data_IF_815916412255
#
_entry.id   IF_815916412255
#
_cell.length_a   1.000
_cell.length_b   1.000
_cell.length_c   1.000
_cell.angle_alpha   90.00
_cell.angle_beta   90.00
_cell.angle_gamma   90.00
#
_symmetry.space_group_name_H-M   'P 1'
#
loop_
_entity.id
_entity.type
_entity.pdbx_description
1 polymer ?
#
# COMPACT_ATOMS: atom_id res chain seq x y z
N UNK A 1 21.09 10.40 15.55
CA UNK A 1 21.52 10.09 15.19
C UNK A 1 21.18 8.34 14.72
N UNK A 2 21.28 8.01 13.47
CA UNK A 2 20.37 7.12 13.11
C UNK A 2 20.96 5.14 13.69
N UNK A 3 19.90 4.51 14.15
CA UNK A 3 20.75 3.43 14.50
C UNK A 3 21.29 2.72 13.71
N UNK A 4 21.58 2.97 12.38
CA UNK A 4 22.32 2.43 11.26
C UNK A 4 24.07 2.98 11.62
N UNK A 5 23.79 4.19 11.63
CA UNK A 5 24.78 5.02 12.07
C UNK A 5 25.95 4.74 13.22
N UNK A 6 25.30 4.18 14.41
CA UNK A 6 25.50 3.56 15.32
C UNK A 6 26.24 2.03 15.21
N UNK A 7 25.46 1.35 14.62
CA UNK A 7 25.85 -0.02 14.27
C UNK A 7 27.00 0.33 13.12
N UNK A 8 26.99 1.01 12.14
CA UNK A 8 28.21 0.60 11.32
C UNK A 8 29.17 1.83 11.98
N UNK A 9 29.30 2.37 12.94
CA UNK A 9 30.53 2.68 13.94
C UNK A 9 31.19 1.86 14.40
N UNK A 10 30.49 0.94 15.30
CA UNK A 10 30.90 -0.43 16.27
C UNK A 10 31.29 -1.07 15.17
N UNK A 11 30.72 -1.48 13.98
CA UNK A 11 31.31 -2.41 13.17
C UNK A 11 32.96 -2.10 12.45
N UNK A 12 32.75 -0.71 12.22
CA UNK A 12 34.03 -0.20 11.60
C UNK A 12 34.96 -0.32 12.84
N UNK A 13 35.10 -0.16 13.94
CA UNK A 13 35.60 -0.42 15.42
C UNK A 13 36.63 -1.48 16.18
N UNK A 14 35.11 -2.55 15.55
CA UNK A 14 35.70 -3.94 15.35
C UNK A 14 36.33 -4.63 15.16
N UNK A 15 36.39 -4.28 13.80
CA UNK A 15 37.22 -4.37 12.48
C UNK A 15 38.06 -4.12 12.48
N UNK A 16 38.41 -2.33 12.95
CA UNK A 16 39.34 -1.64 12.69
C UNK A 16 40.95 -2.44 14.20
N UNK A 17 40.18 -2.58 15.16
CA UNK A 17 40.96 -3.47 15.99
C UNK A 17 41.37 -5.03 15.88
N UNK A 18 40.16 -5.66 15.20
CA UNK A 18 40.81 -6.96 14.87
C UNK A 18 41.92 -6.89 13.95
N UNK A 19 42.24 -5.77 12.92
CA UNK A 19 43.16 -5.49 11.92
C UNK A 19 44.53 -5.25 12.63
N UNK A 20 44.06 -4.23 13.52
CA UNK A 20 44.91 -3.76 14.89
C UNK A 20 45.63 -5.19 15.64
N UNK A 21 45.29 -5.84 15.86
CA UNK A 21 45.78 -7.19 16.70
C UNK A 21 46.18 -7.86 15.83
N UNK A 22 45.72 -8.51 14.78
CA UNK A 22 46.51 -8.81 13.98
C UNK A 22 47.75 -8.52 13.21
N UNK A 23 47.90 -6.72 12.80
CA UNK A 23 49.26 -6.40 12.50
C UNK A 23 49.97 -6.41 13.59
N UNK A 24 49.93 -6.40 14.98
CA UNK A 24 50.57 -6.18 16.28
C UNK A 24 51.26 -8.06 16.09
N UNK A 25 51.38 -9.12 15.85
CA UNK A 25 51.67 -10.24 15.54
C UNK A 25 51.09 -10.88 16.48
N UNK A 26 49.90 -10.71 17.64
CA UNK A 26 49.56 -11.21 18.49
C UNK A 26 48.21 -12.59 18.67
N UNK A 27 47.64 -12.62 17.20
CA UNK A 27 46.99 -13.14 17.19
C UNK A 27 47.39 -14.28 15.79
N UNK A 28 47.89 -15.26 16.12
CA UNK A 28 47.84 -16.51 15.33
C UNK A 28 46.55 -16.85 14.67
N UNK A 29 46.62 -16.54 13.64
CA UNK A 29 45.57 -16.58 12.04
C UNK A 29 45.37 -17.98 11.61
N UNK A 30 47.14 -18.03 11.31
CA UNK A 30 46.95 -20.12 10.84
C UNK A 30 46.19 -20.65 11.57
N UNK A 31 46.81 -20.71 13.33
CA UNK A 31 46.40 -21.61 14.10
C UNK A 31 45.03 -21.70 14.04
N UNK A 32 44.50 -20.55 14.26
CA UNK A 32 42.72 -20.61 14.17
C UNK A 32 41.98 -21.21 12.95
N UNK A 33 42.56 -20.89 11.71
CA UNK A 33 42.10 -21.54 10.33
C UNK A 33 42.72 -23.24 10.42
N UNK A 34 43.79 -23.45 11.06
CA UNK A 34 43.80 -24.38 11.04
C UNK A 34 42.88 -25.56 12.30
N UNK A 35 42.73 -24.88 13.39
CA UNK A 35 41.60 -25.39 14.12
C UNK A 35 40.10 -25.44 13.65
N UNK A 36 39.81 -24.45 12.59
CA UNK A 36 38.37 -24.73 12.50
C UNK A 36 38.20 -26.00 11.28
N UNK A 37 39.47 -26.25 10.30
CA UNK A 37 39.49 -27.77 9.35
C UNK A 37 39.56 -28.90 10.21
N UNK A 38 40.47 -28.57 11.71
CA UNK A 38 40.16 -29.98 12.11
C UNK A 38 39.16 -30.14 13.12
N UNK A 39 38.20 -28.79 13.86
CA UNK A 39 36.97 -29.38 14.01
C UNK A 39 35.65 -29.21 12.89
N UNK A 40 36.20 -29.46 11.79
CA UNK A 40 34.95 -28.85 10.86
C UNK A 40 33.40 -29.12 10.89
N UNK A 41 33.17 -30.57 11.86
CA UNK A 41 31.79 -30.92 11.70
C UNK A 41 31.02 -29.86 12.91
N UNK A 42 31.63 -29.54 13.94
CA UNK A 42 30.97 -29.00 15.35
C UNK A 42 31.47 -27.52 14.39
N UNK A 43 32.32 -26.88 13.84
CA UNK A 43 32.05 -25.33 13.33
C UNK A 43 31.53 -25.43 12.29
N UNK A 44 31.02 -26.25 11.65
CA UNK A 44 30.09 -26.15 10.35
C UNK A 44 28.34 -26.41 10.96
N UNK A 45 28.57 -27.06 12.35
CA UNK A 45 27.07 -26.94 12.70
C UNK A 45 26.56 -25.59 13.43
N UNK A 46 27.65 -25.20 13.85
CA UNK A 46 27.35 -23.83 14.56
C UNK A 46 27.74 -22.73 13.75
N UNK A 47 28.41 -22.56 12.48
CA UNK A 47 27.99 -21.90 11.32
C UNK A 47 26.54 -21.94 10.56
N UNK A 48 26.08 -23.09 10.95
CA UNK A 48 25.14 -23.40 10.02
C UNK A 48 23.49 -23.16 10.84
N UNK A 49 23.54 -23.13 12.13
CA UNK A 49 22.77 -22.66 12.90
C UNK A 49 22.69 -21.21 13.34
N UNK A 50 23.85 -20.09 12.78
CA UNK A 50 23.70 -19.08 13.24
C UNK A 50 23.33 -18.39 11.58
N UNK A 51 23.80 -19.46 10.52
CA UNK A 51 23.18 -18.78 9.20
C UNK A 51 21.40 -18.54 8.87
N UNK A 52 21.12 -19.96 9.77
CA UNK A 52 19.68 -19.60 9.51
C UNK A 52 19.07 -18.62 10.28
N UNK A 53 19.28 -18.21 11.40
CA UNK A 53 18.59 -17.65 12.20
C UNK A 53 18.66 -15.92 11.71
N UNK A 54 20.19 -15.92 11.36
CA UNK A 54 20.39 -14.65 10.64
C UNK A 54 19.86 -14.36 9.15
N UNK A 55 19.86 -15.27 8.68
CA UNK A 55 18.84 -15.65 7.32
C UNK A 55 17.33 -14.99 7.73
N UNK A 56 16.90 -15.95 8.49
CA UNK A 56 15.15 -15.63 9.16
C UNK A 56 14.82 -14.05 9.51
N UNK A 57 15.91 -13.26 10.21
CA UNK A 57 16.31 -12.19 10.63
C UNK A 57 16.13 -11.21 8.67
N UNK A 58 17.31 -11.29 8.37
CA UNK A 58 17.37 -10.94 6.86
C UNK A 58 15.97 -10.91 6.35
N UNK A 59 15.38 -11.94 6.25
CA UNK A 59 13.94 -11.98 5.51
C UNK A 59 12.60 -11.13 5.80
N UNK A 60 12.77 -11.46 7.46
CA UNK A 60 11.49 -10.68 8.36
C UNK A 60 11.88 -8.76 8.18
N UNK A 61 13.59 -8.62 8.13
CA UNK A 61 14.13 -6.79 7.72
C UNK A 61 13.40 -6.33 6.65
N UNK A 62 13.75 -7.53 5.80
CA UNK A 62 13.30 -7.33 3.81
C UNK A 62 11.85 -6.75 3.77
N UNK A 63 10.82 -8.29 4.65
CA UNK A 63 9.70 -7.99 4.31
C UNK A 63 8.92 -6.49 5.33
N UNK A 64 9.86 -6.40 6.42
CA UNK A 64 9.52 -4.99 7.16
C UNK A 64 9.72 -3.89 6.20
N UNK A 65 10.57 -3.43 5.43
CA UNK A 65 11.20 -2.61 4.37
C UNK A 65 10.35 -2.47 3.45
N UNK A 66 10.17 -3.63 2.29
CA UNK A 66 9.28 -3.97 1.70
C UNK A 66 7.79 -3.11 1.80
N UNK A 67 7.44 -3.62 2.91
CA UNK A 67 6.23 -2.74 3.51
C UNK A 67 6.03 -1.29 3.60
N UNK A 68 7.32 -0.54 4.21
CA UNK A 68 7.29 0.88 4.23
C UNK A 68 7.87 1.47 2.66
N UNK A 69 8.30 0.59 1.79
CA UNK A 69 8.52 0.89 0.09
C UNK A 69 7.57 1.37 -0.26
N UNK A 70 6.66 0.52 -0.33
CA UNK A 70 5.19 0.45 -0.92
C UNK A 70 4.06 1.33 -0.34
N UNK A 71 4.21 2.12 0.70
CA UNK A 71 3.11 3.29 1.52
C UNK A 71 3.84 4.30 1.28
N UNK A 72 5.40 4.73 1.70
CA UNK A 72 6.02 5.90 1.45
C UNK A 72 5.72 6.35 0.26
N UNK A 73 5.45 6.04 -0.85
CA UNK A 73 5.13 6.87 -2.25
C UNK A 73 4.03 7.24 -2.70
N UNK A 74 2.85 6.55 -1.56
CA UNK A 74 1.49 6.81 -1.25
C UNK A 74 0.73 8.34 -1.32
N UNK A 75 1.10 8.88 -0.36
CA UNK A 75 1.04 10.01 0.76
C UNK A 75 1.64 11.03 -0.14
N UNK A 76 0.73 12.33 -0.55
CA UNK A 76 1.42 13.66 -0.52
C UNK A 76 1.43 14.81 0.40
N UNK A 77 2.51 15.49 0.69
CA UNK A 77 2.80 16.20 2.18
C UNK A 77 1.58 17.25 1.82
N UNK A 78 0.86 17.98 1.00
CA UNK A 78 0.33 18.84 0.81
C UNK A 78 -1.38 18.34 0.74
N UNK A 79 -1.62 17.31 0.55
CA UNK A 79 -3.10 16.63 0.74
C UNK A 79 -3.41 16.36 2.25
N UNK A 80 -4.97 16.33 2.22
CA UNK A 80 -5.04 15.89 3.94
C UNK A 80 -5.99 14.77 3.48
N UNK A 81 -6.47 13.47 4.48
CA UNK A 81 -7.31 12.68 4.34
C UNK A 81 -8.52 12.78 5.50
N UNK A 82 -9.30 13.11 5.13
CA UNK A 82 -10.48 13.57 6.45
C UNK A 82 -11.35 12.52 6.20
N UNK A 83 -11.49 11.85 7.46
CA UNK A 83 -12.50 10.68 7.80
C UNK A 83 -13.21 10.87 9.12
N UNK A 84 -14.23 9.88 9.71
CA UNK A 84 -14.90 10.19 10.55
C UNK A 84 -14.22 9.46 12.18
N UNK A 85 -14.67 10.56 13.04
CA UNK A 85 -14.21 10.53 14.34
C UNK A 85 -14.32 9.00 14.71
N UNK A 86 -13.20 8.39 15.27
CA UNK A 86 -13.00 6.94 15.43
C UNK A 86 -12.69 5.64 14.63
N UNK A 87 -13.07 6.50 13.49
CA UNK A 87 -12.07 5.29 12.17
C UNK A 87 -10.43 5.21 12.07
N UNK A 88 -10.41 4.03 12.35
CA UNK A 88 -9.11 3.43 12.08
C UNK A 88 -8.53 3.38 10.85
N UNK A 89 -9.48 3.67 9.52
CA UNK A 89 -8.77 3.60 8.34
C UNK A 89 -10.26 4.04 7.79
N UNK A 90 -9.79 4.42 6.42
CA UNK A 90 -11.17 4.54 5.20
C UNK A 90 -12.33 3.84 5.04
N UNK A 91 -11.79 2.41 5.42
CA UNK A 91 -12.98 1.24 5.50
C UNK A 91 -13.95 1.43 6.52
N UNK A 92 -13.63 2.11 7.86
CA UNK A 92 -14.29 1.83 9.15
C UNK A 92 -14.79 3.31 9.31
N UNK A 93 -14.43 4.20 7.92
CA UNK A 93 -15.09 5.85 8.22
C UNK A 93 -16.52 5.71 8.01
N UNK A 94 -17.15 6.96 7.94
CA UNK A 94 -18.34 7.03 7.65
C UNK A 94 -18.90 8.85 7.36
N UNK A 95 -18.63 9.67 6.69
CA UNK A 95 -18.97 10.70 5.92
C UNK A 95 -19.66 11.09 5.78
N UNK A 96 -20.95 12.13 6.12
CA UNK A 96 -22.36 12.44 5.38
C UNK A 96 -22.22 13.35 4.47
N UNK A 97 -23.17 13.49 3.33
CA UNK A 97 -23.02 14.39 2.05
C UNK A 97 -22.79 15.50 3.10
N UNK A 98 -23.61 16.08 4.06
CA UNK A 98 -23.88 17.45 4.06
C UNK A 98 -22.16 18.09 5.06
N UNK A 99 -21.30 17.40 5.66
CA UNK A 99 -20.32 17.32 6.10
C UNK A 99 -18.89 17.38 5.27
N UNK A 100 -18.96 16.51 4.11
CA UNK A 100 -18.02 16.90 2.78
C UNK A 100 -18.81 17.99 1.75
N UNK A 101 -19.45 18.29 1.33
CA UNK A 101 -19.85 19.68 0.95
C UNK A 101 -19.65 20.54 1.53
N UNK A 102 -19.65 20.98 2.90
CA UNK A 102 -18.94 21.90 3.65
C UNK A 102 -17.39 21.91 3.85
N UNK A 103 -17.14 20.37 4.13
CA UNK A 103 -15.58 20.99 4.16
C UNK A 103 -15.08 21.27 2.78
N UNK A 104 -15.65 21.02 2.39
CA UNK A 104 -15.00 21.16 0.69
C UNK A 104 -14.78 22.26 0.08
N UNK A 105 -15.46 23.55 0.98
CA UNK A 105 -15.57 25.28 1.18
C UNK A 105 -14.91 25.70 2.21
N UNK A 106 -13.61 25.02 2.62
CA UNK A 106 -12.81 25.30 4.03
C UNK A 106 -11.48 26.30 3.11
N UNK A 107 -11.24 27.58 3.57
CA UNK A 107 -10.47 28.51 3.15
C UNK A 107 -8.76 27.85 3.06
N UNK A 108 -8.63 26.75 3.48
CA UNK A 108 -7.46 25.97 3.21
C UNK A 108 -7.54 25.16 1.95
N UNK A 109 -8.64 24.77 1.13
CA UNK A 109 -8.62 23.98 -0.19
C UNK A 109 -8.03 24.80 -0.74
N UNK A 110 -7.02 23.95 -1.98
CA UNK A 110 -6.20 24.60 -2.98
C UNK A 110 -7.62 24.37 -4.11
N UNK A 111 -7.89 25.26 -5.23
CA UNK A 111 -8.78 25.62 -6.42
C UNK A 111 -8.01 25.19 -7.79
N UNK A 112 -8.77 25.07 -8.26
CA UNK A 112 -8.26 25.33 -10.17
C UNK A 112 -8.62 26.23 -10.79
N UNK A 113 -7.89 26.39 -12.09
CA UNK A 113 -7.86 27.69 -12.35
C UNK A 113 -9.49 28.05 -13.31
N UNK A 114 -10.88 27.01 -12.62
CA UNK A 114 -12.12 27.21 -12.95
C UNK A 114 -12.66 27.49 -11.57
N UNK A 115 -12.03 28.28 -10.28
CA UNK A 115 -12.33 28.10 -9.20
C UNK A 115 -12.78 26.79 -8.46
N UNK A 116 -12.90 25.68 -8.55
CA UNK A 116 -13.42 24.54 -8.82
C UNK A 116 -12.56 24.58 -7.04
N UNK A 117 -13.11 23.40 -5.96
CA UNK A 117 -11.61 23.31 -5.07
C UNK A 117 -11.45 21.71 -5.39
N UNK A 118 -10.45 21.33 -5.06
CA UNK A 118 -9.36 20.33 -5.33
C UNK A 118 -9.41 19.52 -4.53
N UNK A 119 -11.01 18.98 -4.42
CA UNK A 119 -10.71 17.82 -3.32
C UNK A 119 -11.82 16.60 -4.13
N UNK A 120 -11.44 15.51 -3.41
CA UNK A 120 -11.58 13.76 -3.80
C UNK A 120 -12.64 13.79 -2.96
N UNK A 121 -13.93 13.35 -3.66
CA UNK A 121 -15.18 12.31 -2.63
C UNK A 121 -15.20 11.10 -2.68
N UNK A 122 -14.57 10.24 -1.50
CA UNK A 122 -14.79 8.76 -2.11
C UNK A 122 -15.19 7.99 -1.13
N UNK A 123 -15.49 6.82 -1.74
CA UNK A 123 -16.03 5.58 -0.88
C UNK A 123 -15.56 4.44 -0.96
N UNK A 124 -14.36 3.96 0.02
CA UNK A 124 -13.61 3.11 -0.32
C UNK A 124 -14.38 1.70 0.28
N UNK A 125 -14.20 0.50 -0.72
CA UNK A 125 -14.89 -0.50 -0.07
C UNK A 125 -14.09 -1.54 -0.27
N UNK A 126 -14.52 -2.72 0.72
CA UNK A 126 -13.40 -4.75 -0.13
C UNK A 126 -14.56 -5.31 -0.67
N UNK A 127 -14.43 -5.93 -1.91
CA UNK A 127 -15.78 -6.41 -2.27
C UNK A 127 -15.45 -7.97 -2.55
N UNK A 128 -16.04 -8.91 -2.40
CA UNK A 128 -15.87 -10.47 -2.42
C UNK A 128 -15.91 -10.86 -3.91
N UNK A 129 -15.30 -11.03 -4.93
CA UNK A 129 -15.24 -11.36 -5.98
C UNK A 129 -15.46 -13.30 -6.05
N UNK A 130 -16.11 -13.81 -6.93
CA UNK A 130 -16.19 -15.26 -7.28
C UNK A 130 -15.06 -14.95 -8.34
N UNK A 131 -14.38 -15.77 -8.67
CA UNK A 131 -13.36 -16.43 -9.60
C UNK A 131 -14.25 -16.89 -10.73
N UNK A 132 -13.84 -16.77 -11.83
CA UNK A 132 -14.81 -17.00 -13.22
C UNK A 132 -14.35 -18.68 -13.07
N UNK A 133 -14.94 -19.73 -14.01
CA UNK A 133 -14.69 -20.92 -13.74
C UNK A 133 -13.65 -21.54 -14.24
N UNK A 134 -12.42 -20.90 -14.86
CA UNK A 134 -11.44 -21.29 -14.86
C UNK A 134 -10.33 -21.23 -13.54
N UNK A 135 -10.91 -21.09 -12.81
CA UNK A 135 -9.60 -21.49 -11.47
C UNK A 135 -8.98 -22.54 -11.61
N UNK A 136 -7.68 -22.47 -11.47
CA UNK A 136 -7.04 -23.97 -11.65
C UNK A 136 -7.52 -24.89 -10.63
N UNK A 137 -7.67 -26.41 -10.81
CA UNK A 137 -7.74 -27.40 -9.50
C UNK A 137 -7.33 -26.79 -8.34
N UNK A 138 -7.42 -26.38 -7.07
CA UNK A 138 -6.77 -26.19 -6.00
C UNK A 138 -6.87 -24.27 -5.80
N UNK A 139 -7.24 -23.73 -7.08
CA UNK A 139 -7.28 -21.89 -6.42
C UNK A 139 -8.13 -21.55 -5.97
N UNK A 140 -8.16 -20.14 -5.41
CA UNK A 140 -9.09 -19.39 -4.33
C UNK A 140 -10.17 -19.43 -5.34
N UNK A 141 -11.85 -19.91 -4.74
CA UNK A 141 -12.63 -19.31 -5.71
C UNK A 141 -13.17 -18.48 -5.28
N UNK A 142 -12.78 -17.46 -4.67
CA UNK A 142 -12.82 -16.07 -4.02
C UNK A 142 -11.63 -14.94 -3.80
N UNK A 143 -11.91 -14.08 -4.43
CA UNK A 143 -10.49 -12.91 -3.71
C UNK A 143 -11.48 -11.43 -3.65
N UNK A 144 -10.38 -11.12 -2.66
CA UNK A 144 -10.89 -9.67 -2.10
C UNK A 144 -10.37 -8.63 -3.37
N UNK A 145 -11.24 -7.70 -3.91
CA UNK A 145 -10.58 -6.62 -4.65
C UNK A 145 -11.41 -5.39 -3.87
N UNK A 146 -10.66 -4.25 -4.03
CA UNK A 146 -10.69 -3.17 -3.98
C UNK A 146 -11.13 -2.08 -4.71
N UNK A 147 -12.41 -1.57 -4.33
CA UNK A 147 -13.14 -0.49 -5.02
C UNK A 147 -13.32 0.84 -4.41
N UNK A 148 -12.81 1.94 -5.22
CA UNK A 148 -13.06 3.07 -5.11
C UNK A 148 -13.97 3.75 -5.54
N UNK A 149 -15.22 4.27 -5.29
CA UNK A 149 -16.49 4.96 -5.82
C UNK A 149 -15.96 6.48 -5.38
N UNK A 150 -15.96 6.92 -6.58
CA UNK A 150 -15.65 8.79 -6.77
C UNK A 150 -16.57 9.20 -7.39
N UNK A 151 -16.46 10.86 -7.40
CA UNK A 151 -17.73 11.51 -7.85
C UNK A 151 -17.14 12.31 -8.84
N UNK A 152 -15.83 12.94 -8.84
CA UNK A 152 -15.01 13.06 -9.95
C UNK A 152 -13.87 13.19 -10.62
N UNK A 153 -13.95 11.79 -11.24
CA UNK A 153 -12.55 10.79 -11.63
C UNK A 153 -11.16 11.51 -11.71
N UNK A 154 -11.73 12.59 -12.76
CA UNK A 154 -10.49 13.86 -13.04
C UNK A 154 -10.07 14.81 -12.13
N UNK A 155 -10.60 15.32 -11.28
CA UNK A 155 -10.29 15.88 -10.17
C UNK A 155 -9.64 15.27 -9.32
N UNK A 156 -10.10 13.87 -8.67
CA UNK A 156 -9.36 12.63 -8.32
C UNK A 156 -7.91 12.04 -8.56
N UNK A 157 -8.19 12.73 -10.13
CA UNK A 157 -6.81 11.92 -10.47
C UNK A 157 -5.83 13.33 -10.12
N UNK A 158 -6.07 14.21 -10.30
CA UNK A 158 -5.21 15.69 -10.01
C UNK A 158 -4.84 15.65 -8.25
N UNK A 159 -5.84 15.46 -7.58
CA UNK A 159 -5.67 15.58 -6.03
C UNK A 159 -4.53 14.42 -5.22
N UNK A 160 -4.81 13.27 -6.01
CA UNK A 160 -4.02 11.65 -5.82
C UNK A 160 -2.63 12.04 -6.91
N UNK A 161 -2.52 12.88 -7.64
CA UNK A 161 -1.37 13.07 -8.20
C UNK A 161 -1.64 12.09 -9.59
N UNK A 162 -1.89 11.24 -9.53
CA UNK A 162 -2.29 10.26 -10.56
C UNK A 162 -2.65 10.25 -12.25
N UNK A 163 -1.76 9.93 -12.89
CA UNK A 163 -1.90 10.02 -14.26
C UNK A 163 -2.55 8.46 -14.89
N UNK A 164 -2.94 8.42 -16.24
CA UNK A 164 -3.47 7.61 -16.66
C UNK A 164 -2.62 7.02 -17.72
N UNK A 165 -1.88 5.80 -17.90
CA UNK A 165 -1.22 4.96 -18.33
C UNK A 165 -1.92 4.62 -20.14
N UNK A 166 -3.07 4.61 -20.05
CA UNK A 166 -3.89 4.54 -21.28
C UNK A 166 -5.13 4.71 -20.84
N UNK A 167 -6.00 5.18 -22.07
CA UNK A 167 -7.64 5.44 -21.77
C UNK A 167 -7.95 6.09 -20.84
N UNK A 168 -9.00 6.49 -20.75
CA UNK A 168 -9.65 7.79 -20.35
C UNK A 168 -10.40 7.53 -18.56
N UNK A 169 -10.38 8.94 -17.99
CA UNK A 169 -10.99 8.86 -16.99
C UNK A 169 -12.70 8.44 -17.31
N UNK A 170 -13.71 7.53 -16.29
CA UNK A 170 -15.03 7.16 -16.99
C UNK A 170 -16.20 8.27 -16.55
N UNK A 171 -16.68 8.32 -17.98
CA UNK A 171 -17.71 9.23 -17.40
C UNK A 171 -18.42 9.90 -16.38
N UNK A 172 -18.54 11.42 -16.21
CA UNK A 172 -19.15 11.82 -15.03
C UNK A 172 -20.70 12.03 -15.10
N UNK A 173 -21.35 12.51 -16.28
CA UNK A 173 -22.55 12.99 -16.98
C UNK A 173 -23.43 12.50 -15.95
N UNK A 174 -24.76 13.32 -15.22
CA UNK A 174 -26.09 12.81 -14.07
C UNK A 174 -26.88 12.24 -15.07
N UNK A 175 -27.00 11.91 -16.07
CA UNK A 175 -28.18 10.65 -16.59
C UNK A 175 -27.63 10.15 -17.15
N UNK A 176 -26.35 9.45 -17.40
CA UNK A 176 -25.68 8.20 -18.03
C UNK A 176 -24.10 8.01 -17.74
N UNK A 177 -23.59 8.92 -16.79
CA UNK A 177 -21.91 9.05 -17.06
C UNK A 177 -21.57 7.43 -16.19
N UNK A 178 -20.57 6.84 -16.57
CA UNK A 178 -19.86 5.43 -15.88
C UNK A 178 -20.95 3.96 -16.63
N UNK A 179 -21.02 3.98 -17.33
CA UNK A 179 -21.86 3.40 -18.27
C UNK A 179 -21.47 3.60 -19.68
N UNK A 180 -20.91 2.64 -20.30
CA UNK A 180 -20.75 2.17 -21.70
C UNK A 180 -21.69 0.87 -22.57
N UNK A 181 -22.15 1.38 -23.19
CA UNK A 181 -22.69 0.17 -23.82
C UNK A 181 -21.25 -0.52 -24.98
N UNK A 182 -21.37 -1.94 -24.64
CA UNK A 182 -20.29 -2.82 -25.32
C UNK A 182 -20.81 -4.32 -25.42
N UNK A 183 -19.99 -4.80 -26.79
CA UNK A 183 -20.55 -6.03 -27.19
C UNK A 183 -19.70 -7.07 -26.23
N UNK A 184 -20.47 -8.03 -25.65
CA UNK A 184 -19.80 -8.93 -24.95
C UNK A 184 -19.84 -10.31 -26.16
N UNK A 185 -18.90 -10.87 -25.94
CA UNK A 185 -18.93 -12.51 -26.97
C UNK A 185 -18.59 -13.49 -25.94
N UNK A 186 -19.22 -14.16 -25.83
CA UNK A 186 -19.05 -15.22 -24.74
C UNK A 186 -19.01 -16.96 -25.46
N UNK A 187 -18.47 -17.94 -25.09
CA UNK A 187 -18.46 -18.94 -25.53
C UNK A 187 -19.71 -19.96 -25.84
N UNK A 188 -20.08 -20.07 -27.40
CA UNK A 188 -21.28 -20.57 -27.40
C UNK A 188 -22.65 -19.70 -27.23
N UNK A 189 -22.81 -18.39 -27.37
CA UNK A 189 -23.47 -17.49 -27.97
C UNK A 189 -23.37 -16.50 -28.24
N UNK A 190 -24.57 -15.75 -28.88
CA UNK A 190 -24.38 -14.79 -29.69
C UNK A 190 -23.86 -13.61 -29.50
N UNK A 191 -22.95 -13.02 -29.52
CA UNK A 191 -22.46 -11.58 -29.54
C UNK A 191 -23.55 -10.43 -28.84
N UNK A 192 -23.67 -10.20 -27.76
CA UNK A 192 -24.52 -8.99 -27.24
C UNK A 192 -24.53 -7.67 -27.13
N UNK A 193 -24.84 -6.41 -26.97
CA UNK A 193 -24.92 -5.52 -26.59
C UNK A 193 -25.59 -5.36 -25.46
N UNK A 194 -24.62 -4.98 -24.50
CA UNK A 194 -24.69 -4.73 -23.15
C UNK A 194 -24.33 -3.28 -22.48
N UNK A 195 -25.11 -3.22 -21.24
CA UNK A 195 -24.38 -1.91 -20.49
C UNK A 195 -23.13 -2.49 -19.34
N UNK A 196 -22.45 -2.00 -19.92
CA UNK A 196 -21.24 -2.24 -18.83
C UNK A 196 -20.90 -1.54 -17.95
N UNK A 197 -20.15 -1.12 -16.96
CA UNK A 197 -19.87 -0.02 -15.94
C UNK A 197 -18.47 0.45 -16.45
N UNK A 198 -18.38 1.36 -16.21
CA UNK A 198 -16.75 2.27 -16.53
C UNK A 198 -16.04 1.74 -15.31
N UNK A 199 -14.92 1.33 -15.76
CA UNK A 199 -13.92 1.22 -14.45
C UNK A 199 -12.44 1.87 -14.79
N UNK A 200 -11.84 2.12 -14.30
CA UNK A 200 -10.04 2.97 -13.91
C UNK A 200 -9.71 1.63 -13.32
N UNK A 201 -9.08 1.00 -13.93
CA UNK A 201 -8.20 0.06 -12.92
C UNK A 201 -6.44 0.34 -12.80
N UNK A 202 -6.18 0.45 -11.34
CA UNK A 202 -4.69 0.18 -11.02
C UNK A 202 -4.03 -1.04 -12.05
N UNK A 203 -2.58 -0.92 -12.74
CA UNK A 203 -2.06 -1.89 -13.23
C UNK A 203 -1.91 -3.07 -12.92
N UNK A 204 -1.71 -3.47 -11.06
CA UNK A 204 -1.32 -3.95 -10.18
C UNK A 204 -3.10 -5.33 -10.45
N UNK A 205 -3.74 -4.44 -10.14
CA UNK A 205 -5.37 -5.25 -10.05
C UNK A 205 -5.68 -5.58 -11.34
N UNK A 206 -4.97 -5.05 -12.54
CA UNK A 206 -5.65 -5.21 -13.74
C UNK A 206 -4.47 -6.36 -14.68
N UNK A 207 -3.76 -6.86 -14.43
CA UNK A 207 -2.86 -7.87 -14.19
C UNK A 207 -3.07 -8.82 -13.25
N UNK A 208 -3.87 -8.99 -12.07
CA UNK A 208 -4.22 -9.66 -11.34
C UNK A 208 -5.56 -10.25 -12.03
N UNK A 209 -6.66 -9.69 -12.28
CA UNK A 209 -7.76 -10.61 -12.85
C UNK A 209 -7.32 -10.63 -14.56
N UNK A 210 -6.64 -10.23 -15.18
CA UNK A 210 -6.27 -10.68 -16.34
C UNK A 210 -6.36 -12.14 -17.05
N UNK A 211 -5.85 -13.09 -15.78
CA UNK A 211 -5.66 -14.31 -16.10
C UNK A 211 -7.13 -14.89 -15.75
N UNK A 212 -7.81 -14.77 -15.76
CA UNK A 212 -9.51 -14.84 -15.64
C UNK A 212 -9.97 -15.20 -17.23
N UNK A 213 -9.59 -14.09 -17.89
CA UNK A 213 -10.38 -13.53 -19.14
C UNK A 213 -8.61 -14.12 -20.46
N UNK A 214 -7.86 -14.91 -19.71
CA UNK A 214 -6.37 -15.62 -20.79
C UNK A 214 -6.12 -14.81 -20.90
N UNK A 215 -5.81 -13.62 -20.57
CA UNK A 215 -4.69 -12.01 -20.75
C UNK A 215 -3.88 -12.40 -19.52
N UNK A 216 -2.35 -11.71 -19.78
CA UNK A 216 -1.70 -11.43 -18.68
C UNK A 216 -1.97 -10.41 -18.18
N UNK A 217 -2.88 -9.34 -18.39
CA UNK A 217 -3.35 -8.01 -18.09
C UNK A 217 -4.46 -7.38 -18.31
N UNK A 218 -5.96 -7.14 -17.92
CA UNK A 218 -6.75 -6.51 -18.77
C UNK A 218 -6.32 -5.10 -19.25
N UNK A 219 -6.66 -4.64 -19.95
CA UNK A 219 -6.28 -3.21 -20.92
C UNK A 219 -7.37 -2.75 -21.26
N UNK A 220 -7.43 -1.37 -21.90
CA UNK A 220 -8.39 -0.51 -22.25
C UNK A 220 -9.66 -1.01 -23.45
N UNK A 221 -10.90 -0.98 -23.15
CA UNK A 221 -12.02 -2.03 -23.65
C UNK A 221 -12.08 -3.00 -23.06
N UNK A 222 -11.29 -3.75 -22.74
CA UNK A 222 -11.56 -5.14 -21.55
C UNK A 222 -12.94 -5.17 -21.06
N UNK A 223 -13.72 -5.97 -21.37
CA UNK A 223 -15.14 -6.52 -20.76
C UNK A 223 -14.93 -7.49 -19.48
N UNK A 224 -15.20 -7.19 -18.04
CA UNK A 224 -14.78 -8.40 -16.73
C UNK A 224 -16.23 -8.03 -16.03
N UNK A 225 -16.72 -9.31 -15.18
CA UNK A 225 -17.67 -9.44 -14.77
C UNK A 225 -16.88 -8.72 -13.37
N UNK A 226 -18.30 -8.24 -12.62
CA UNK A 226 -18.15 -8.13 -10.50
C UNK A 226 -19.51 -8.61 -10.07
N UNK A 227 -19.37 -9.90 -9.64
CA UNK A 227 -20.89 -10.53 -9.56
C UNK A 227 -22.00 -10.69 -10.62
N UNK A 228 -22.69 -10.26 -10.79
CA UNK A 228 -23.52 -10.53 -12.09
C UNK A 228 -23.59 -8.73 -13.07
N UNK A 229 -22.66 -8.63 -12.78
CA UNK A 229 -22.51 -7.28 -13.62
C UNK A 229 -21.38 -7.20 -14.69
N UNK A 230 -21.25 -6.32 -15.85
CA UNK A 230 -20.60 -6.66 -16.76
C UNK A 230 -19.72 -5.15 -16.69
N UNK A 231 -18.70 -4.80 -16.79
CA UNK A 231 -17.88 -4.04 -16.00
C UNK A 231 -17.28 -3.56 -17.50
N UNK A 232 -16.24 -2.48 -18.51
CA UNK A 232 -15.53 -2.29 -19.20
C UNK A 232 -14.24 -1.59 -18.66
N UNK A 233 -13.32 -1.57 -19.09
CA UNK A 233 -12.35 -0.65 -18.54
C UNK A 233 -12.28 0.41 -19.46
N UNK A 234 -12.18 1.73 -18.79
CA UNK A 234 -12.25 2.91 -19.41
C UNK A 234 -10.94 3.45 -19.61
N UNK A 235 -9.70 3.12 -18.50
CA UNK A 235 -8.18 3.49 -18.41
C UNK A 235 -7.57 2.77 -17.23
N UNK A 236 -6.51 2.63 -17.30
CA UNK A 236 -5.45 2.31 -16.40
C UNK A 236 -4.28 3.26 -16.13
N UNK A 237 -4.47 3.34 -14.25
CA UNK A 237 -3.79 4.09 -14.08
C UNK A 237 -2.14 3.98 -13.61
N UNK A 238 -1.16 5.18 -13.87
CA UNK A 238 -0.04 4.71 -13.65
C UNK A 238 0.17 5.07 -11.84
N UNK A 239 -0.06 4.66 -10.83
CA UNK A 239 -0.04 4.26 -9.99
C UNK A 239 1.30 4.62 -9.10
N UNK A 240 2.41 4.16 -9.89
CA UNK A 240 3.59 4.53 -9.71
C UNK A 240 4.47 3.36 -8.45
N UNK A 241 3.06 2.27 -8.04
CA UNK A 241 4.03 1.84 -7.04
C UNK A 241 3.33 1.82 -6.00
N UNK A 242 2.10 2.69 -6.05
CA UNK A 242 1.46 2.83 -4.79
C UNK A 242 0.51 2.14 -4.44
N UNK A 243 -0.32 2.13 -2.95
CA UNK A 243 -1.64 1.57 -2.64
C UNK A 243 -2.87 1.38 -3.92
N UNK A 244 -2.90 2.77 -4.31
CA UNK A 244 -4.01 3.11 -5.97
C UNK A 244 -3.57 1.51 -7.02
N UNK A 245 -2.87 0.83 -7.59
CA UNK A 245 -2.05 0.00 -8.04
C UNK A 245 -2.88 -1.25 -7.88
N UNK A 246 -3.46 -1.50 -6.79
CA UNK A 246 -4.19 -2.74 -6.76
C UNK A 246 -6.04 -2.26 -6.55
N UNK A 247 -6.30 -0.37 -7.02
CA UNK A 247 -7.97 -0.67 -7.30
C UNK A 247 -8.38 -0.08 -8.08
N UNK A 248 -9.41 -0.46 -8.09
CA UNK A 248 -10.59 -0.30 -9.06
C UNK A 248 -11.36 0.92 -8.76
N UNK A 249 -11.67 1.78 -9.32
CA UNK A 249 -12.47 3.17 -9.74
C UNK A 249 -12.96 3.33 -10.35
N UNK A 250 -14.17 3.63 -9.89
CA UNK A 250 -15.83 3.95 -10.62
C UNK A 250 -16.29 4.76 -9.98
N UNK A 251 -17.80 5.13 -10.62
CA UNK A 251 -18.74 6.06 -10.35
C UNK A 251 -19.24 5.86 -9.34
N UNK A 252 -19.03 6.84 -7.79
CA UNK A 252 -19.20 6.68 -6.83
C UNK A 252 -20.89 5.96 -6.50
N UNK A 253 -21.77 6.86 -7.59
CA UNK A 253 -23.26 6.05 -7.68
C UNK A 253 -23.67 4.62 -7.74
N UNK A 254 -22.33 4.08 -8.62
CA UNK A 254 -22.71 2.95 -8.70
C UNK A 254 -22.13 1.92 -7.78
N UNK A 255 -21.04 2.15 -6.95
CA UNK A 255 -20.16 1.41 -5.68
C UNK A 255 -21.25 1.73 -4.82
N UNK A 256 -22.12 2.99 -4.39
CA UNK A 256 -22.67 2.85 -3.86
C UNK A 256 -24.12 1.60 -3.48
N UNK A 257 -24.67 1.98 -4.58
CA UNK A 257 -25.68 1.21 -5.30
C UNK A 257 -25.49 -0.36 -5.47
N UNK A 258 -24.34 -0.63 -5.63
CA UNK A 258 -23.40 -2.29 -5.37
C UNK A 258 -23.51 -2.51 -4.05
N UNK A 259 -22.79 -1.99 -3.68
CA UNK A 259 -22.33 -2.28 -2.53
C UNK A 259 -22.68 -2.08 -0.74
N UNK A 260 -23.49 -1.36 -1.58
CA UNK A 260 -24.37 -0.97 -0.55
C UNK A 260 -24.12 0.36 0.99
N UNK A 261 -22.94 0.85 0.25
CA UNK A 261 -21.80 1.94 1.37
C UNK A 261 -22.25 3.22 0.41
N UNK A 262 -23.54 4.25 0.91
CA UNK A 262 -24.14 5.14 0.50
C UNK A 262 -23.64 6.57 1.03
N UNK A 263 -22.49 6.06 1.92
CA UNK A 263 -21.87 7.27 2.61
C UNK A 263 -20.43 7.47 1.88
N UNK A 264 -19.54 8.49 2.10
CA UNK A 264 -18.22 8.92 1.79
C UNK A 264 -17.93 7.94 2.98
N UNK A 265 -16.63 7.73 2.78
CA UNK A 265 -15.73 7.20 3.80
C UNK A 265 -14.71 7.99 3.93
N UNK A 266 -14.43 8.98 2.72
CA UNK A 266 -13.21 9.73 2.65
C UNK A 266 -13.51 10.76 2.06
N UNK A 267 -12.52 12.53 2.49
CA UNK A 267 -12.83 13.51 1.61
C UNK A 267 -11.05 12.81 1.68
N UNK A 268 -10.45 13.55 0.17
CA UNK A 268 -9.46 14.02 0.39
C UNK A 268 -9.33 15.45 -0.41
N UNK A 269 -8.09 16.36 0.70
CA UNK A 269 -8.34 17.55 0.11
C UNK A 269 -6.27 18.48 -0.17
N UNK A 270 -6.54 18.99 -1.66
CA UNK A 270 -5.48 19.45 -1.90
C UNK A 270 -5.12 20.70 -1.13
N UNK A 271 -4.08 21.07 -0.61
CA UNK A 271 -3.57 22.34 0.04
C UNK A 271 -2.51 23.21 -0.86
N UNK A 272 -2.41 24.08 -0.71
CA UNK A 272 -0.75 24.48 -1.47
C UNK A 272 0.27 24.35 -0.87
N UNK A 273 0.41 23.77 -0.06
CA UNK A 273 1.40 23.37 0.73
C UNK A 273 1.37 22.56 2.02
N UNK A 274 2.51 21.97 2.60
CA UNK A 274 2.92 21.15 3.62
C UNK A 274 2.25 21.82 4.51
N UNK A 275 2.61 23.12 5.34
CA UNK A 275 1.94 23.78 6.55
C UNK A 275 0.66 24.07 6.01
N UNK A 276 0.16 24.80 5.18
CA UNK A 276 -1.41 24.80 4.92
C UNK A 276 -2.13 23.58 5.26
N UNK A 277 -1.70 22.17 4.81
CA UNK A 277 -2.38 20.49 5.25
C UNK A 277 -2.64 21.01 6.61
N UNK A 278 -1.26 20.93 7.52
CA UNK A 278 -1.66 20.53 9.30
C UNK A 278 -2.59 21.87 9.37
N UNK A 279 -2.08 23.02 8.72
CA UNK A 279 -3.01 24.25 9.09
C UNK A 279 -4.82 23.52 9.16
N UNK A 280 -4.94 23.10 7.95
CA UNK A 280 -6.34 22.88 7.93
C UNK A 280 -6.83 22.03 8.22
N UNK A 281 -5.95 20.80 8.16
CA UNK A 281 -6.56 19.61 9.13
C UNK A 281 -6.65 20.05 10.39
N UNK A 282 -5.81 21.01 11.30
CA UNK A 282 -6.07 21.12 12.69
C UNK A 282 -7.51 22.26 12.69
N UNK A 283 -7.86 22.77 11.09
CA UNK A 283 -9.09 24.16 11.38
C UNK A 283 -10.43 23.04 11.39
N UNK A 284 -10.17 22.08 10.66
CA UNK A 284 -11.46 21.30 10.76
C UNK A 284 -11.38 20.15 12.24
N UNK A 285 -10.38 19.81 12.46
CA UNK A 285 -11.01 19.13 13.67
C UNK A 285 -11.25 19.68 14.73
N UNK A 286 -10.86 21.20 14.69
CA UNK A 286 -11.12 22.21 15.76
C UNK A 286 -12.51 23.09 15.65
N UNK A 287 -12.35 23.47 14.66
CA UNK A 287 -13.46 24.41 14.14
C UNK A 287 -14.93 24.12 13.72
N UNK A 288 -14.69 22.83 12.62
CA UNK A 288 -16.10 22.00 12.59
C UNK A 288 -16.66 21.27 13.20
N UNK A 289 -17.88 22.01 13.75
CA UNK A 289 -18.76 20.73 14.71
C UNK A 289 -20.25 20.70 14.68
N UNK A 290 -20.41 20.12 13.27
CA UNK A 290 -21.02 19.40 12.59
C UNK A 290 -21.22 18.10 13.09
N UNK A 291 -19.92 17.64 12.74
CA UNK A 291 -19.52 16.28 13.18
C UNK A 291 -18.81 16.27 13.45
N UNK A 292 -17.40 15.39 14.85
CA UNK A 292 -16.51 14.46 14.43
C UNK A 292 -15.76 14.07 13.97
N UNK A 293 -15.04 14.47 13.54
CA UNK A 293 -13.86 13.82 12.25
C UNK A 293 -12.43 14.21 12.45
N UNK A 294 -11.87 13.24 12.04
CA UNK A 294 -10.18 13.25 12.11
C UNK A 294 -9.89 13.63 10.89
N UNK A 295 -8.62 14.73 10.81
CA UNK A 295 -8.04 15.26 9.65
C UNK A 295 -6.77 14.43 9.68
N UNK A 296 -5.87 13.93 8.90
CA UNK A 296 -4.14 13.78 9.09
C UNK A 296 -3.89 14.29 7.76
N UNK A 297 -2.75 15.03 7.64
CA UNK A 297 -1.62 15.00 6.28
C UNK A 297 -1.67 13.71 5.92
N UNK A 298 -1.88 13.37 4.19
CA UNK A 298 -1.50 11.98 3.88
C UNK A 298 -0.23 11.18 4.15
N UNK A 299 0.80 11.83 3.96
CA UNK A 299 1.95 10.97 4.42
C UNK A 299 1.58 10.52 5.63
N UNK A 300 1.38 11.71 6.99
CA UNK A 300 1.33 11.14 8.11
C UNK A 300 0.21 9.57 8.47
N UNK A 301 -1.10 9.74 7.50
CA UNK A 301 -1.75 8.86 7.52
C UNK A 301 -1.27 7.27 7.54
N UNK A 302 -0.47 7.49 6.13
CA UNK A 302 0.16 6.15 5.87
C UNK A 302 1.29 5.37 6.52
N UNK A 303 1.88 6.91 7.03
CA UNK A 303 2.79 6.83 8.02
C UNK A 303 2.14 5.85 9.43
N UNK A 304 0.94 6.29 9.60
CA UNK A 304 0.28 5.88 10.94
C UNK A 304 -0.29 4.31 10.71
N UNK A 305 -0.57 4.05 9.65
CA UNK A 305 -1.14 2.50 8.83
C UNK A 305 0.58 1.41 9.20
N UNK A 306 1.55 2.24 8.66
CA UNK A 306 2.94 1.64 9.26
C UNK A 306 3.15 1.24 10.63
N UNK A 307 2.61 1.92 11.45
CA UNK A 307 3.03 1.71 12.77
C UNK A 307 3.08 0.74 13.13
N UNK A 308 2.27 -0.27 12.99
CA UNK A 308 2.31 -1.99 13.35
C UNK A 308 4.18 -2.27 12.93
N UNK A 309 4.29 -2.13 11.93
CA UNK A 309 5.14 -2.99 10.90
C UNK A 309 6.71 -2.00 11.84
N UNK A 310 6.29 -0.95 12.62
CA UNK A 310 8.00 0.01 13.44
C UNK A 310 8.04 -0.92 14.67
N UNK A 311 6.58 -1.32 15.48
CA UNK A 311 6.55 -2.45 16.34
C UNK A 311 7.01 -3.49 15.92
N UNK A 312 6.64 -4.50 14.91
CA UNK A 312 7.84 -5.61 14.51
C UNK A 312 8.88 -5.49 14.53
N UNK A 313 9.68 -4.20 13.86
CA UNK A 313 10.76 -4.06 13.86
C UNK A 313 11.63 -3.84 14.94
N UNK A 314 11.08 -3.61 15.98
CA UNK A 314 11.38 -2.86 17.44
C UNK A 314 11.75 -4.53 17.62
N UNK A 315 10.76 -5.16 18.16
CA UNK A 315 11.04 -6.80 18.06
C UNK A 315 11.65 -7.34 17.47
N UNK A 316 12.12 -7.55 16.15
CA UNK A 316 12.80 -8.37 15.67
C UNK A 316 14.59 -8.03 16.06
N UNK A 317 14.52 -6.42 16.36
CA UNK A 317 15.87 -6.28 17.13
C UNK A 317 16.56 -6.37 18.24
N UNK A 318 15.31 -7.20 18.90
CA UNK A 318 15.63 -7.11 20.16
C UNK A 318 15.88 -8.48 20.45
N UNK A 319 14.81 -9.28 19.39
CA UNK A 319 15.62 -10.81 19.20
C UNK A 319 16.21 -11.14 18.43
N UNK A 320 17.52 -10.70 18.03
CA UNK A 320 18.59 -10.06 16.92
C UNK A 320 19.32 -10.02 18.14
N UNK A 321 19.14 -8.92 19.13
CA UNK A 321 20.29 -8.71 20.39
C UNK A 321 20.70 -9.84 21.18
N UNK A 322 19.02 -10.41 21.76
CA UNK A 322 19.44 -11.86 22.53
C UNK A 322 19.59 -13.00 21.68
N UNK A 323 19.88 -13.34 20.33
CA UNK A 323 20.55 -14.18 19.61
C UNK A 323 22.32 -14.07 19.52
N UNK A 324 21.99 -12.82 19.31
CA UNK A 324 23.71 -12.36 19.50
C UNK A 324 24.46 -12.95 20.12
N UNK A 325 23.84 -12.49 21.83
CA UNK A 325 24.48 -12.26 22.54
C UNK A 325 24.53 -14.07 23.04
N UNK A 326 23.36 -14.88 23.55
CA UNK A 326 23.38 -16.33 23.02
C UNK A 326 24.16 -16.59 22.10
N UNK A 327 24.80 -16.54 21.05
CA UNK A 327 25.27 -16.91 19.58
C UNK A 327 27.00 -16.45 20.54
N UNK A 328 27.21 -15.58 21.30
CA UNK A 328 28.60 -15.52 21.85
C UNK A 328 28.70 -16.93 22.56
N UNK A 329 28.13 -16.96 23.38
CA UNK A 329 27.61 -17.78 24.74
C UNK A 329 28.08 -19.42 24.28
N UNK A 330 27.09 -19.77 22.99
CA UNK A 330 27.20 -20.89 22.30
C UNK A 330 28.81 -21.31 21.74
N UNK A 331 29.48 -20.08 21.07
CA UNK A 331 30.66 -19.75 20.07
C UNK A 331 31.65 -20.16 21.69
N UNK A 332 31.80 -19.91 22.52
CA UNK A 332 32.55 -19.79 24.15
C UNK A 332 32.40 -21.06 24.17
N UNK A 333 30.76 -21.56 24.39
CA UNK A 333 31.00 -22.83 24.89
C UNK A 333 31.57 -23.61 24.07
N UNK A 334 31.24 -24.04 22.66
CA UNK A 334 32.41 -25.07 21.93
C UNK A 334 34.07 -24.64 21.40
N UNK A 335 34.32 -23.57 22.26
CA UNK A 335 35.60 -22.90 22.19
C UNK A 335 36.61 -23.86 23.55
N UNK A 336 35.88 -23.81 24.67
CA UNK A 336 35.86 -24.12 26.06
C UNK A 336 35.74 -25.65 26.26
N UNK A 337 34.66 -26.23 25.76
CA UNK A 337 34.87 -27.42 25.95
C UNK A 337 35.26 -28.21 24.73
#
# INVERSE_FOLDING_TARGET
MSLFSILATSLVSIVGFTILLAVVGKVPINYSIRNLIVRWPISLMTALAFTMVIGVLIVMLAFVNGMYKLTESSGHPENIIVLSDGATDEIFSNLGYSDVSEIEFNTGVSRDELGKPLTSWETYVIVNQPIPLHARKGDRRRRFIQVRGILDPARSGKVHHLVLKSGDWFSTGDTGGGVREVTVSEPGKEPRKVNATEAVLGQGIAKEIGPDYMKPSLEVGDVFNMGDKYWVVAGIMDSGGSTFDSEIWAKWKTVAERFGKVTYTTLVIKTDSKEAAYATATDIVKNFKKAALQAFVETDYYDKLNNTNKQFLVAILFVAAVVAIGGVFGIMNTMFA
#
